data_IF_732975638520
#
_entry.id   IF_732975638520
#
_cell.length_a   1.000
_cell.length_b   1.000
_cell.length_c   1.000
_cell.angle_alpha   90.00
_cell.angle_beta   90.00
_cell.angle_gamma   90.00
#
_symmetry.space_group_name_H-M   'P 1'
#
loop_
_entity.id
_entity.type
_entity.pdbx_description
1 polymer ?
#
# COMPACT_ATOMS: atom_id res chain seq x y z
N UNK A 1 -5.61 -12.85 26.25
CA UNK A 1 -4.33 -12.42 25.16
C UNK A 1 -3.87 -10.83 25.08
N UNK A 2 -2.69 -10.85 25.13
CA UNK A 2 -1.81 -9.51 25.14
C UNK A 2 -1.38 -9.60 23.53
N UNK A 3 -1.89 -8.78 23.15
CA UNK A 3 -1.90 -8.39 21.50
C UNK A 3 -1.06 -7.36 21.46
N UNK A 4 -0.18 -7.30 20.59
CA UNK A 4 0.75 -6.34 20.72
C UNK A 4 -0.20 -5.29 19.91
N UNK A 5 0.20 -3.86 20.23
CA UNK A 5 -0.52 -2.89 19.24
C UNK A 5 0.13 -3.09 18.00
N UNK A 6 -0.45 -3.38 16.89
CA UNK A 6 0.11 -3.50 15.46
C UNK A 6 1.07 -1.57 14.74
N UNK A 7 1.85 -1.88 14.51
CA UNK A 7 2.45 -0.31 14.24
C UNK A 7 2.32 -0.17 12.51
N UNK A 8 1.77 0.75 12.17
CA UNK A 8 1.72 0.85 10.56
C UNK A 8 2.76 -0.23 9.50
N UNK A 9 2.62 -0.41 8.69
CA UNK A 9 3.80 -1.04 7.77
C UNK A 9 4.01 -2.66 8.34
N UNK A 10 5.26 -2.57 8.34
CA UNK A 10 5.46 -4.54 8.47
C UNK A 10 4.59 -4.93 10.10
N UNK A 11 3.90 -4.06 11.06
CA UNK A 11 3.70 -4.22 12.02
C UNK A 11 2.08 -4.84 11.44
N UNK A 12 0.95 -4.41 10.57
CA UNK A 12 0.09 -4.40 10.12
C UNK A 12 0.22 -5.87 9.90
N UNK A 13 1.35 -6.50 8.97
CA UNK A 13 1.57 -7.75 8.27
C UNK A 13 1.49 -8.85 9.30
N UNK A 14 2.49 -8.67 10.21
CA UNK A 14 2.71 -9.04 11.63
C UNK A 14 1.01 -9.20 12.43
N UNK A 15 0.19 -8.33 12.37
CA UNK A 15 -0.79 -8.46 12.84
C UNK A 15 -2.13 -9.47 12.35
N UNK A 16 -1.85 -9.67 11.12
CA UNK A 16 -2.69 -10.62 9.95
C UNK A 16 -2.05 -12.03 10.13
N UNK A 17 -0.58 -12.26 10.68
CA UNK A 17 -0.63 -13.17 11.21
C UNK A 17 -0.92 -13.77 12.45
N UNK A 18 -0.81 -12.78 13.07
CA UNK A 18 -1.20 -13.22 14.91
C UNK A 18 -2.95 -13.36 14.91
N UNK A 19 -3.60 -12.19 14.26
CA UNK A 19 -4.96 -13.12 13.95
C UNK A 19 -5.45 -14.01 13.90
N UNK A 20 -4.54 -14.81 12.52
CA UNK A 20 -4.65 -16.09 12.03
C UNK A 20 -5.14 -15.47 10.56
N UNK A 21 -4.90 -14.43 10.30
CA UNK A 21 -5.59 -13.97 9.07
C UNK A 21 -4.48 -14.21 8.36
N UNK A 22 -3.81 -15.40 7.66
CA UNK A 22 -2.38 -15.27 7.01
C UNK A 22 -2.70 -15.77 5.43
N UNK A 23 -3.42 -15.83 5.11
CA UNK A 23 -3.76 -15.99 3.61
C UNK A 23 -3.45 -14.77 2.85
N UNK A 24 -2.44 -14.95 1.85
CA UNK A 24 -1.69 -14.34 1.01
C UNK A 24 -2.84 -13.95 0.66
N UNK A 25 -4.34 -14.30 0.08
CA UNK A 25 -5.11 -13.76 -0.53
C UNK A 25 -5.82 -12.74 0.20
N UNK A 26 -5.83 -12.55 1.20
CA UNK A 26 -6.23 -11.54 2.29
C UNK A 26 -5.39 -10.08 2.09
N UNK A 27 -4.20 -10.91 2.29
CA UNK A 27 -3.37 -9.46 2.10
C UNK A 27 -3.29 -8.96 0.63
N UNK A 28 -3.43 -10.01 -0.17
CA UNK A 28 -3.41 -8.94 -1.70
C UNK A 28 -4.58 -8.62 -2.17
N UNK A 29 -5.57 -9.12 -1.56
CA UNK A 29 -6.72 -7.93 -1.39
C UNK A 29 -6.72 -6.91 -1.44
N UNK A 30 -6.20 -6.91 0.27
CA UNK A 30 -6.18 -5.29 0.87
C UNK A 30 -4.69 -4.58 0.13
N UNK A 31 -3.73 -5.12 -0.56
CA UNK A 31 -2.92 -4.60 -1.14
C UNK A 31 -3.34 -3.73 -2.37
N UNK A 32 -4.30 -4.88 -3.14
CA UNK A 32 -5.14 -4.32 -4.08
C UNK A 32 -5.90 -2.80 -4.31
N UNK A 33 -6.98 -3.01 -3.20
CA UNK A 33 -7.47 -2.07 -2.91
C UNK A 33 -6.78 -0.80 -3.08
N UNK A 34 -5.77 -1.12 -2.02
CA UNK A 34 -4.84 0.42 -2.27
C UNK A 34 -4.27 1.17 -3.35
N UNK A 35 -3.85 -0.03 -3.62
CA UNK A 35 -3.14 0.09 -5.24
C UNK A 35 -4.13 0.74 -5.88
N UNK A 36 -5.73 0.45 -5.79
CA UNK A 36 -6.70 1.10 -6.80
C UNK A 36 -6.81 2.62 -6.46
N UNK A 37 -6.86 2.59 -5.37
CA UNK A 37 -7.66 3.87 -4.75
C UNK A 37 -5.99 4.87 -5.24
N UNK A 38 -5.16 4.19 -4.87
CA UNK A 38 -4.10 5.03 -4.91
C UNK A 38 -3.59 5.85 -7.14
N UNK A 39 -4.16 4.72 -7.34
CA UNK A 39 -4.47 5.28 -9.08
C UNK A 39 -5.47 6.16 -9.27
N UNK A 40 -6.58 5.91 -9.13
CA UNK A 40 -7.48 6.49 -8.99
C UNK A 40 -7.24 8.37 -8.16
N UNK A 41 -6.63 8.47 -7.32
CA UNK A 41 -5.96 9.66 -6.60
C UNK A 41 -5.05 10.41 -7.66
N UNK A 42 -4.16 9.35 -8.41
CA UNK A 42 -3.33 9.61 -9.32
C UNK A 42 -4.15 10.21 -10.48
N UNK A 43 -4.87 10.11 -11.15
CA UNK A 43 -5.40 10.20 -12.19
C UNK A 43 -6.15 11.69 -11.35
N UNK A 44 -6.90 11.76 -10.49
CA UNK A 44 -7.47 12.95 -10.41
C UNK A 44 -7.17 14.19 -10.02
N UNK A 45 -5.84 14.02 -9.62
CA UNK A 45 -4.76 14.67 -9.59
C UNK A 45 -3.87 15.33 -10.41
N UNK A 46 -4.03 14.31 -11.77
CA UNK A 46 -3.08 14.68 -12.87
C UNK A 46 -1.78 13.91 -12.91
N UNK A 47 -1.50 13.29 -11.84
CA UNK A 47 -0.15 12.67 -11.84
C UNK A 47 0.54 11.45 -12.52
N UNK A 48 1.06 11.39 -13.56
CA UNK A 48 1.54 10.47 -14.52
C UNK A 48 2.39 9.21 -13.83
N UNK A 49 2.64 8.27 -14.05
CA UNK A 49 3.28 7.30 -13.48
C UNK A 49 5.10 7.73 -13.68
N UNK A 50 5.36 8.74 -14.41
CA UNK A 50 6.50 9.08 -14.86
C UNK A 50 6.79 10.29 -13.82
N UNK A 51 5.86 11.07 -13.65
CA UNK A 51 5.97 12.08 -12.36
C UNK A 51 5.84 11.09 -10.82
N UNK A 52 5.17 10.07 -10.74
CA UNK A 52 4.73 9.63 -9.41
C UNK A 52 6.39 8.71 -8.88
N UNK A 53 6.64 8.49 -10.20
CA UNK A 53 8.43 7.76 -10.12
C UNK A 53 9.22 8.89 -9.45
N UNK A 54 9.38 10.08 -10.25
CA UNK A 54 10.30 11.06 -9.75
C UNK A 54 10.08 11.51 -8.38
N UNK A 55 8.49 11.85 -8.02
CA UNK A 55 8.48 12.00 -6.81
C UNK A 55 8.99 11.20 -5.21
N UNK A 56 8.56 9.55 -6.06
CA UNK A 56 9.07 8.60 -5.05
C UNK A 56 10.73 8.52 -5.25
N UNK A 57 11.07 8.87 -6.00
CA UNK A 57 12.44 8.45 -6.45
C UNK A 57 13.09 7.35 -6.92
N UNK A 58 12.04 6.87 -7.58
CA UNK A 58 12.16 5.03 -7.98
C UNK A 58 11.74 5.12 -9.35
N UNK A 59 12.01 4.08 -10.59
CA UNK A 59 11.73 3.78 -11.59
C UNK A 59 10.36 3.58 -11.78
N UNK A 60 10.01 4.13 -13.28
CA UNK A 60 8.43 4.24 -13.67
C UNK A 60 7.92 2.51 -13.44
N UNK A 61 9.15 1.76 -13.75
CA UNK A 61 8.40 0.26 -13.75
C UNK A 61 8.18 -0.43 -12.26
N UNK A 62 8.80 0.27 -11.16
CA UNK A 62 8.39 0.52 -9.76
C UNK A 62 7.03 0.90 -9.54
N UNK A 63 6.50 1.93 -9.89
CA UNK A 63 5.34 2.21 -9.75
C UNK A 63 4.25 1.64 -10.33
N UNK A 64 4.45 1.23 -11.91
CA UNK A 64 4.14 0.31 -12.25
C UNK A 64 3.50 -1.12 -11.78
N UNK A 65 4.20 -1.62 -10.68
CA UNK A 65 4.14 -2.79 -9.71
C UNK A 65 3.65 -2.40 -8.47
N UNK A 66 3.56 -1.09 -8.08
CA UNK A 66 2.94 -0.69 -7.03
C UNK A 66 1.57 -0.40 -7.28
N UNK A 67 1.23 0.23 -8.55
CA UNK A 67 -0.56 0.42 -9.26
C UNK A 67 -1.01 -0.83 -9.69
N UNK A 68 0.04 -1.73 -9.69
CA UNK A 68 -1.02 -3.00 -10.03
C UNK A 68 -1.65 -4.09 -9.24
N UNK A 69 -3.11 -4.19 -9.20
CA UNK A 69 -3.54 -4.82 -8.25
C UNK A 69 -3.45 -6.39 -8.22
N UNK A 70 -2.73 -6.79 -8.88
CA UNK A 70 -2.63 -7.99 -9.42
C UNK A 70 -1.21 -8.55 -8.68
N UNK A 71 -0.53 -7.28 -8.03
CA UNK A 71 0.97 -7.74 -8.08
C UNK A 71 1.17 -7.86 -6.51
N UNK A 72 1.12 -8.42 -5.75
CA UNK A 72 1.25 -8.49 -4.58
C UNK A 72 2.82 -8.25 -3.73
N UNK A 73 3.46 -7.98 -4.52
CA UNK A 73 5.60 -7.59 -4.11
C UNK A 73 5.48 -6.26 -3.93
N UNK A 74 4.52 -5.44 -3.72
CA UNK A 74 4.72 -3.68 -3.43
C UNK A 74 4.48 -4.45 -1.69
N UNK A 75 5.04 -3.56 -0.71
CA UNK A 75 5.20 -3.49 0.61
C UNK A 75 3.76 -2.21 1.44
N UNK A 76 3.60 -2.13 2.48
CA UNK A 76 2.64 -1.48 3.49
C UNK A 76 3.31 -0.18 3.03
N UNK A 77 4.65 -0.32 3.00
CA UNK A 77 5.75 1.14 3.40
C UNK A 77 5.55 1.71 2.46
N UNK A 78 5.80 0.91 1.73
CA UNK A 78 5.95 1.73 -0.24
C UNK A 78 4.55 2.25 -0.52
N UNK A 79 3.25 1.64 -0.38
CA UNK A 79 1.86 2.34 -0.66
C UNK A 79 1.88 3.17 0.80
N UNK A 80 2.56 3.19 1.53
CA UNK A 80 2.57 4.53 2.28
C UNK A 80 2.92 5.60 1.80
N UNK A 81 4.02 5.46 1.34
CA UNK A 81 5.09 6.40 0.63
C UNK A 81 4.11 7.38 -0.46
N UNK A 82 3.32 6.15 -0.81
CA UNK A 82 2.97 6.85 -2.55
C UNK A 82 1.61 7.73 -2.06
N UNK A 83 0.95 7.16 -1.10
CA UNK A 83 -0.40 7.70 -0.66
C UNK A 83 0.24 9.25 0.20
N UNK A 84 1.15 9.66 0.80
CA UNK A 84 1.41 10.77 0.95
C UNK A 84 1.66 11.57 -0.12
N UNK A 85 2.23 11.62 -1.42
CA UNK A 85 2.73 12.30 -2.51
C UNK A 85 1.61 12.36 -3.36
N UNK A 86 0.49 11.85 -2.89
CA UNK A 86 -1.36 11.78 -3.87
C UNK A 86 -2.06 12.83 -2.59
N UNK A 87 -1.54 13.29 -1.41
CA UNK A 87 -2.18 14.04 -0.76
C UNK A 87 -2.50 13.22 0.38
N UNK A 88 -2.53 11.72 -0.01
CA UNK A 88 -3.55 11.00 1.30
C UNK A 88 -2.38 10.56 1.53
N UNK A 89 -3.23 9.78 3.41
CA UNK A 89 -2.69 8.70 4.29
C UNK A 89 -3.48 7.89 4.63
N UNK A 90 -2.32 6.44 4.17
CA UNK A 90 -2.67 5.47 4.32
C UNK A 90 -2.80 5.15 6.15
N UNK A 91 -3.86 4.82 6.35
CA UNK A 91 -4.12 4.38 8.08
C UNK A 91 -4.64 3.13 7.89
N UNK A 92 -4.12 2.52 9.17
CA UNK A 92 -4.41 1.23 9.41
C UNK A 92 -4.60 0.79 10.60
N UNK A 93 -6.14 0.66 10.99
CA UNK A 93 -6.42 0.93 12.06
C UNK A 93 -7.30 -0.54 12.14
N UNK A 94 -6.77 -0.66 13.59
CA UNK A 94 -7.54 -2.35 14.43
C UNK A 94 -8.60 -1.86 14.95
N UNK A 95 -9.85 -2.25 14.75
CA UNK A 95 -10.96 -2.08 15.57
C UNK A 95 -11.44 -3.05 16.15
#
# INVERSE_FOLDING_TARGET
MARKNPHIGSSFESWLDDAGIREEATTAAIKAVIARQLASEMKKKKITKQRMAALMKTSRAQVDRLLDPDNGSATIESLQRAAKIVGRELRLQLV
#
